data_IF_699701979305
#
_entry.id   IF_699701979305
#
_cell.length_a   1.000
_cell.length_b   1.000
_cell.length_c   1.000
_cell.angle_alpha   90.00
_cell.angle_beta   90.00
_cell.angle_gamma   90.00
#
_symmetry.space_group_name_H-M   'P 1'
#
loop_
_entity.id
_entity.type
_entity.pdbx_description
1 polymer ?
#
# COMPACT_ATOMS: atom_id res chain seq x y z
N UNK A 1 6.34 -16.71 23.28
CA UNK A 1 6.02 -17.15 21.73
C UNK A 1 5.54 -16.53 21.10
N UNK A 2 6.05 -16.30 20.76
CA UNK A 2 6.38 -16.23 19.90
C UNK A 2 5.37 -15.93 18.65
N UNK A 3 4.51 -16.15 18.44
CA UNK A 3 3.90 -16.70 17.46
C UNK A 3 3.78 -15.81 17.14
N UNK A 4 4.06 -15.41 17.35
CA UNK A 4 3.52 -14.46 16.37
C UNK A 4 3.89 -14.18 15.59
N UNK A 5 4.56 -14.22 14.96
CA UNK A 5 5.55 -14.46 14.57
C UNK A 5 5.37 -14.63 13.35
N UNK A 6 4.51 -15.37 13.58
CA UNK A 6 4.35 -15.92 12.13
C UNK A 6 3.28 -15.53 11.27
N UNK A 7 3.56 -14.77 10.11
CA UNK A 7 2.47 -14.04 9.65
C UNK A 7 1.64 -15.42 9.07
N UNK A 8 0.64 -15.19 9.28
CA UNK A 8 -0.08 -16.35 8.41
C UNK A 8 -0.67 -16.13 7.05
N UNK A 9 -0.38 -16.25 6.50
CA UNK A 9 -1.37 -15.91 4.56
C UNK A 9 -2.89 -16.18 5.33
N UNK A 10 -3.59 -15.09 4.93
CA UNK A 10 -5.01 -14.61 4.50
C UNK A 10 -5.64 -15.46 3.73
N UNK A 11 -6.57 -16.54 3.89
CA UNK A 11 -7.18 -17.22 3.36
C UNK A 11 -7.55 -16.15 2.26
N UNK A 12 -7.75 -15.34 1.91
CA UNK A 12 -8.45 -14.54 0.75
C UNK A 12 -7.40 -14.09 0.35
N UNK A 13 -6.02 -14.06 0.00
CA UNK A 13 -5.23 -13.60 -0.53
C UNK A 13 -5.55 -14.03 -2.08
N UNK A 14 -5.63 -12.61 -2.49
CA UNK A 14 -5.60 -12.89 -4.28
C UNK A 14 -4.51 -12.74 -5.12
N UNK A 15 -3.91 -13.71 -5.39
CA UNK A 15 -2.29 -14.15 -5.77
C UNK A 15 -2.94 -13.00 -7.43
N UNK A 16 -3.71 -12.59 -7.97
CA UNK A 16 -3.52 -11.50 -9.28
C UNK A 16 -3.18 -10.41 -8.54
N UNK A 17 -3.48 -9.75 -7.38
CA UNK A 17 -3.30 -8.39 -6.74
C UNK A 17 -1.50 -8.16 -7.16
N UNK A 18 -1.03 -7.17 -8.21
CA UNK A 18 0.25 -6.52 -8.08
C UNK A 18 0.30 -5.06 -8.60
N UNK A 19 1.17 -4.92 -7.20
CA UNK A 19 1.17 -3.30 -7.31
C UNK A 19 2.62 -2.87 -8.15
N UNK A 20 2.27 -1.68 -8.97
CA UNK A 20 3.23 -1.20 -10.20
C UNK A 20 4.31 -0.86 -8.86
N UNK A 21 5.61 -0.57 -9.32
CA UNK A 21 7.16 -0.19 -8.45
C UNK A 21 6.41 1.15 -7.94
N UNK A 22 5.93 2.12 -8.62
CA UNK A 22 5.46 3.54 -7.94
C UNK A 22 4.19 3.00 -7.48
N UNK A 23 3.17 2.34 -7.46
CA UNK A 23 1.86 2.17 -6.53
C UNK A 23 2.00 1.89 -5.13
N UNK A 24 3.44 0.81 -4.84
CA UNK A 24 4.10 0.65 -3.96
C UNK A 24 4.88 1.32 -3.16
N UNK A 25 5.48 2.52 -4.08
CA UNK A 25 6.40 3.26 -2.82
C UNK A 25 5.16 4.05 -2.86
N UNK A 26 4.36 4.80 -3.16
CA UNK A 26 3.26 5.68 -2.74
C UNK A 26 2.55 4.97 -1.79
N UNK A 27 2.21 4.11 -1.77
CA UNK A 27 1.68 3.00 -0.32
C UNK A 27 2.27 2.86 0.59
N UNK A 28 3.97 3.07 0.74
CA UNK A 28 4.56 2.56 1.43
C UNK A 28 4.89 4.09 2.22
N UNK A 29 4.50 5.41 1.65
CA UNK A 29 5.01 6.58 2.29
C UNK A 29 3.65 6.59 2.85
N UNK A 30 2.11 6.32 2.25
CA UNK A 30 1.18 6.59 3.32
C UNK A 30 0.98 5.63 4.59
N UNK A 31 1.95 4.52 4.27
CA UNK A 31 2.19 3.65 6.07
C UNK A 31 2.67 4.59 6.37
N UNK A 32 3.89 5.38 6.31
CA UNK A 32 4.17 6.55 7.24
C UNK A 32 3.30 7.79 7.43
N UNK A 33 2.58 8.03 7.36
CA UNK A 33 1.53 8.47 7.18
C UNK A 33 1.56 9.77 6.62
N UNK A 34 2.33 9.98 5.58
CA UNK A 34 2.39 11.30 4.44
C UNK A 34 1.04 11.53 3.82
N UNK A 35 1.03 13.02 3.43
CA UNK A 35 -0.25 13.39 2.79
C UNK A 35 0.39 12.65 1.40
N UNK A 36 -0.37 12.93 0.28
CA UNK A 36 -0.01 12.52 -1.04
C UNK A 36 0.18 14.05 -1.74
N UNK A 37 0.50 15.39 -0.94
CA UNK A 37 1.03 16.66 -1.54
C UNK A 37 2.66 16.30 -0.98
N UNK A 38 2.92 15.37 0.21
CA UNK A 38 4.41 15.45 0.96
C UNK A 38 4.69 14.10 -0.09
N UNK A 39 3.71 13.00 -0.39
CA UNK A 39 4.44 12.24 -1.13
C UNK A 39 4.98 12.67 -2.62
N UNK A 40 3.76 13.37 -3.09
CA UNK A 40 4.49 14.09 -4.64
C UNK A 40 5.93 14.68 -4.29
N UNK A 41 5.56 15.23 -3.38
CA UNK A 41 7.74 16.15 -3.13
C UNK A 41 8.58 15.20 -3.16
N UNK A 42 8.18 13.78 -2.55
CA UNK A 42 9.65 12.98 -1.81
C UNK A 42 9.20 11.90 -3.31
N UNK A 43 8.66 11.74 -3.76
CA UNK A 43 8.51 11.13 -5.23
C UNK A 43 8.70 11.33 -6.29
N UNK A 44 8.80 13.22 -6.67
CA UNK A 44 8.83 13.90 -7.96
C UNK A 44 7.61 13.98 -8.84
N UNK A 45 6.66 13.92 -8.10
CA UNK A 45 5.44 13.81 -9.50
C UNK A 45 4.29 14.77 -8.33
N UNK A 46 3.16 15.39 -9.26
CA UNK A 46 2.28 16.36 -8.87
C UNK A 46 1.44 15.56 -7.25
N UNK A 47 0.84 15.99 -7.01
CA UNK A 47 -0.09 15.31 -5.85
C UNK A 47 -1.23 14.67 -6.71
N UNK A 48 -1.99 14.91 -7.51
CA UNK A 48 -2.68 14.01 -8.82
C UNK A 48 -2.27 13.15 -9.30
N UNK A 49 -0.55 13.13 -9.01
CA UNK A 49 -0.44 12.09 -9.70
C UNK A 49 -0.42 11.08 -8.75
N UNK A 50 -0.06 11.16 -7.30
CA UNK A 50 -0.02 10.62 -6.22
C UNK A 50 -1.36 10.11 -5.98
N UNK A 51 -2.46 10.97 -6.17
CA UNK A 51 -4.02 10.80 -5.87
C UNK A 51 -4.32 9.60 -6.68
N UNK A 52 -4.19 9.63 -8.31
CA UNK A 52 -3.82 8.72 -9.06
C UNK A 52 -3.30 7.41 -8.95
N UNK A 53 -2.54 7.33 -8.53
CA UNK A 53 -1.72 5.53 -7.80
C UNK A 53 -2.58 5.47 -6.96
N UNK A 54 -3.12 6.20 -5.87
CA UNK A 54 -3.30 5.94 -4.43
C UNK A 54 -5.12 5.27 -5.07
N UNK A 55 -5.78 5.74 -5.66
CA UNK A 55 -7.05 5.48 -6.24
C UNK A 55 -6.77 3.97 -6.98
N UNK A 56 -5.93 3.95 -8.16
CA UNK A 56 -5.67 2.70 -8.34
C UNK A 56 -5.07 1.18 -7.22
N UNK A 57 -4.53 1.73 -6.60
CA UNK A 57 -4.05 0.82 -5.10
C UNK A 57 -5.63 0.34 -4.31
N UNK A 58 -6.75 1.52 -4.47
CA UNK A 58 -7.64 1.30 -3.44
C UNK A 58 -8.67 0.33 -4.79
N UNK A 59 -8.47 0.55 -5.70
CA UNK A 59 -9.41 -0.26 -6.67
C UNK A 59 -8.86 -1.57 -6.40
N UNK A 60 -7.36 -1.55 -6.78
CA UNK A 60 -6.63 -3.38 -6.97
C UNK A 60 -7.20 -4.03 -5.51
N UNK A 61 -7.43 -3.42 -4.13
CA UNK A 61 -7.49 -4.03 -2.84
C UNK A 61 -8.95 -4.58 -2.85
N UNK A 62 -9.93 -3.61 -3.65
CA UNK A 62 -11.36 -3.34 -3.09
C UNK A 62 -11.54 -2.93 -1.56
N UNK A 63 -11.02 -1.38 -1.67
CA UNK A 63 -11.23 -0.76 -0.31
C UNK A 63 -11.17 0.75 -0.57
N UNK A 64 -11.76 1.19 0.43
CA UNK A 64 -12.12 2.69 0.36
C UNK A 64 -11.24 3.53 0.92
N UNK A 65 -10.24 3.11 1.38
CA UNK A 65 -9.07 4.15 2.71
C UNK A 65 -8.18 3.47 2.44
N UNK A 66 -7.30 4.64 2.87
CA UNK A 66 -5.51 4.36 2.56
C UNK A 66 -5.04 3.50 3.30
N UNK A 67 -5.77 3.74 4.51
CA UNK A 67 -5.44 2.51 5.94
C UNK A 67 -5.55 1.17 5.54
N UNK A 68 -6.88 1.54 5.17
CA UNK A 68 -7.42 -0.21 4.57
C UNK A 68 -6.16 -1.11 2.99
N UNK A 69 -5.81 -0.31 2.68
CA UNK A 69 -4.66 -0.56 1.49
C UNK A 69 -3.74 -1.20 2.30
N UNK A 70 -3.15 -0.11 3.22
CA UNK A 70 -1.79 -0.07 3.75
C UNK A 70 -2.00 -1.81 4.59
N UNK A 71 -3.15 -1.43 5.58
CA UNK A 71 -3.38 -3.10 6.54
C UNK A 71 -3.54 -3.99 4.90
N UNK A 72 -4.11 -4.27 4.08
CA UNK A 72 -4.12 -5.48 3.40
C UNK A 72 -2.63 -5.42 2.66
N UNK A 73 -2.00 -4.73 1.98
CA UNK A 73 -0.50 -4.49 1.42
C UNK A 73 0.02 -5.33 2.68
N UNK A 74 0.30 -4.90 3.96
CA UNK A 74 1.25 -5.80 4.98
C UNK A 74 0.39 -7.09 4.68
N UNK A 75 -0.49 -7.40 5.18
CA UNK A 75 -1.18 -9.12 4.83
C UNK A 75 -0.48 -9.67 4.01
N UNK A 76 -0.86 -9.13 2.95
CA UNK A 76 -0.55 -9.75 1.63
C UNK A 76 1.26 -9.94 1.23
N UNK A 77 2.14 -8.92 2.56
CA UNK A 77 3.52 -9.20 2.38
C UNK A 77 3.92 -8.70 0.97
N UNK A 78 3.29 -7.27 0.46
CA UNK A 78 3.18 -6.42 -0.11
C UNK A 78 4.06 -5.62 -0.23
N UNK A 79 4.28 -5.03 1.31
CA UNK A 79 5.49 -3.67 1.40
C UNK A 79 5.86 -4.24 2.32
N UNK A 80 7.18 -3.89 2.02
CA UNK A 80 8.08 -4.72 2.87
C UNK A 80 8.44 -3.71 3.38
N UNK A 81 8.84 -3.82 4.89
CA UNK A 81 9.43 -3.12 5.93
C UNK A 81 10.47 -2.88 6.40
N UNK A 82 11.84 -3.24 5.42
CA UNK A 82 12.85 -3.14 6.07
C UNK A 82 13.03 -2.10 5.96
#
# INVERSE_FOLDING_TARGET
MNLQRQVIPDANVDPSIHLTPREKEVLLWCAYGKTSWEIGQIVGCKESTVNFHVGNVLRKFAVNTRVSAVIKAIRYGLLDNQ
#
